data_IF_886595603875
#
_entry.id   IF_886595603875
#
_cell.length_a   1.000
_cell.length_b   1.000
_cell.length_c   1.000
_cell.angle_alpha   90.00
_cell.angle_beta   90.00
_cell.angle_gamma   90.00
#
_symmetry.space_group_name_H-M   'P 1'
#
loop_
_entity.id
_entity.type
_entity.pdbx_description
1 polymer ?
#
# COMPACT_ATOMS: atom_id res chain seq x y z
N UNK A 1 45.49 24.47 -29.24
CA UNK A 1 44.73 23.99 -27.89
C UNK A 1 43.85 24.21 -28.29
N UNK A 2 42.88 22.96 -28.51
CA UNK A 2 41.63 22.80 -28.49
C UNK A 2 40.94 23.21 -27.77
N UNK A 3 40.27 24.21 -27.48
CA UNK A 3 38.72 24.77 -27.01
C UNK A 3 37.31 24.44 -26.50
N UNK A 4 37.30 23.90 -25.53
CA UNK A 4 35.81 23.06 -25.49
C UNK A 4 34.94 24.15 -25.25
N UNK A 5 33.85 24.13 -26.22
CA UNK A 5 32.28 25.01 -25.83
C UNK A 5 31.72 24.66 -24.63
N UNK A 6 31.91 25.53 -23.48
CA UNK A 6 31.56 24.91 -22.08
C UNK A 6 29.99 25.04 -21.95
N UNK A 7 29.51 25.76 -22.83
CA UNK A 7 27.93 26.18 -23.66
C UNK A 7 27.36 24.93 -24.21
N UNK A 8 28.08 24.54 -24.91
CA UNK A 8 27.66 23.27 -25.57
C UNK A 8 27.98 22.28 -25.11
N UNK A 9 29.06 21.94 -24.31
CA UNK A 9 29.29 21.07 -23.30
C UNK A 9 27.99 20.68 -23.00
N UNK A 10 27.69 21.97 -21.81
CA UNK A 10 26.80 21.65 -20.72
C UNK A 10 25.35 21.71 -21.25
N UNK A 11 25.38 21.77 -22.10
CA UNK A 11 23.92 21.23 -22.85
C UNK A 11 23.81 19.77 -23.15
N UNK A 12 25.22 19.25 -23.93
CA UNK A 12 24.82 17.74 -23.61
C UNK A 12 25.26 16.82 -22.50
N UNK A 13 25.92 17.63 -21.21
CA UNK A 13 25.97 16.91 -20.40
C UNK A 13 24.91 16.41 -19.24
N UNK A 14 23.84 17.96 -19.31
CA UNK A 14 22.63 17.85 -18.78
C UNK A 14 21.69 16.52 -19.12
N UNK A 15 21.69 16.44 -21.20
CA UNK A 15 21.05 15.62 -21.47
C UNK A 15 21.75 14.28 -21.15
N UNK A 16 22.64 13.90 -21.05
CA UNK A 16 23.73 12.69 -20.58
C UNK A 16 23.49 12.47 -19.35
N UNK A 17 23.38 13.29 -18.47
CA UNK A 17 22.53 13.20 -16.87
C UNK A 17 20.70 12.70 -16.63
N UNK A 18 20.14 13.17 -17.46
CA UNK A 18 18.94 12.83 -17.84
C UNK A 18 18.46 11.60 -18.57
N UNK A 19 19.25 11.32 -19.52
CA UNK A 19 19.45 9.94 -20.09
C UNK A 19 19.62 8.63 -19.26
N UNK A 20 20.28 8.97 -18.34
CA UNK A 20 21.15 8.02 -17.70
C UNK A 20 20.29 8.15 -16.05
N UNK A 21 19.95 9.09 -15.51
CA UNK A 21 18.76 8.87 -14.94
C UNK A 21 17.54 7.89 -14.20
N UNK A 22 18.16 7.09 -13.54
CA UNK A 22 16.62 6.28 -13.40
C UNK A 22 15.90 6.09 -11.89
N UNK A 23 14.50 6.48 -12.04
CA UNK A 23 14.01 6.35 -10.87
C UNK A 23 14.07 5.07 -9.98
N UNK A 24 13.92 5.14 -8.87
CA UNK A 24 13.50 4.33 -7.63
C UNK A 24 12.36 3.25 -8.08
N UNK A 25 11.96 2.07 -7.99
CA UNK A 25 10.57 1.89 -7.97
C UNK A 25 10.47 1.35 -6.80
N UNK A 26 9.37 1.62 -5.74
CA UNK A 26 8.97 1.07 -4.49
C UNK A 26 8.30 -0.04 -4.72
N UNK A 27 8.70 -1.50 -3.68
CA UNK A 27 7.78 -2.36 -3.74
C UNK A 27 6.59 -1.96 -3.47
N UNK A 28 5.76 -3.54 -3.80
CA UNK A 28 4.19 -2.93 -3.19
C UNK A 28 4.07 -4.27 -2.90
N UNK A 29 2.77 -4.56 -1.86
CA UNK A 29 2.11 -5.58 -1.46
C UNK A 29 0.05 -5.49 -1.80
N UNK A 30 -0.18 -6.34 -2.73
CA UNK A 30 -1.52 -6.23 -2.55
C UNK A 30 -2.18 -7.78 -2.04
N UNK A 31 -3.52 -7.78 -1.61
CA UNK A 31 -4.23 -9.35 -1.16
C UNK A 31 -5.24 -9.77 -2.50
N UNK A 32 -4.82 -10.46 -3.03
CA UNK A 32 -6.27 -10.64 -3.93
C UNK A 32 -6.23 -12.41 -3.57
N UNK A 33 -7.57 -13.25 -4.08
CA UNK A 33 -8.40 -14.73 -3.76
C UNK A 33 -7.17 -14.86 -2.42
N UNK A 34 -6.95 -14.32 -1.71
CA UNK A 34 -6.04 -15.02 -0.47
C UNK A 34 -5.13 -14.99 -0.41
N UNK A 35 -4.03 -13.94 -1.05
CA UNK A 35 -2.24 -14.41 -1.72
C UNK A 35 -2.27 -13.15 -1.66
N UNK A 36 -1.22 -12.73 -0.94
CA UNK A 36 -0.05 -11.40 -1.20
C UNK A 36 0.57 -11.81 -2.91
N UNK A 37 0.45 -10.69 -3.68
CA UNK A 37 0.83 -10.39 -4.48
C UNK A 37 1.87 -9.31 -4.38
N UNK A 38 3.30 -9.36 -4.64
CA UNK A 38 4.40 -8.57 -4.55
C UNK A 38 4.77 -8.17 -5.78
N UNK A 39 5.11 -6.51 -6.13
CA UNK A 39 5.86 -5.88 -6.80
C UNK A 39 7.11 -5.98 -5.91
N UNK A 40 7.98 -6.24 -6.92
CA UNK A 40 9.52 -6.17 -6.17
C UNK A 40 10.47 -4.60 -6.17
N UNK A 41 10.79 -4.01 -5.19
CA UNK A 41 11.27 -2.66 -5.35
C UNK A 41 12.77 -3.11 -6.37
N UNK A 42 12.90 -1.54 -6.94
CA UNK A 42 14.09 -1.45 -7.79
C UNK A 42 15.17 -0.28 -7.36
N UNK A 43 15.94 -0.23 -7.34
CA UNK A 43 16.76 0.86 -7.28
C UNK A 43 16.68 1.68 -8.30
N UNK A 44 16.80 3.24 -8.28
CA UNK A 44 17.27 3.89 -8.90
C UNK A 44 18.86 4.68 -9.12
N UNK A 45 19.20 4.92 -9.93
CA UNK A 45 20.33 5.28 -10.48
C UNK A 45 20.20 7.22 -10.89
N UNK A 46 21.23 7.73 -10.18
CA UNK A 46 21.76 8.82 -10.00
C UNK A 46 23.18 9.35 -11.35
N UNK A 47 23.65 10.32 -11.79
CA UNK A 47 24.73 10.58 -12.22
C UNK A 47 25.30 11.63 -11.80
N UNK A 48 26.53 12.14 -11.26
CA UNK A 48 26.74 13.39 -10.32
C UNK A 48 26.92 14.09 -12.03
N UNK A 49 26.99 15.50 -12.12
CA UNK A 49 27.26 15.67 -13.68
C UNK A 49 28.56 16.79 -13.16
N UNK A 50 28.84 17.12 -11.98
CA UNK A 50 30.87 16.94 -12.13
C UNK A 50 31.24 15.72 -12.19
N UNK A 51 31.14 14.86 -11.58
CA UNK A 51 31.97 13.72 -11.98
C UNK A 51 31.87 13.23 -13.59
N UNK A 52 30.59 13.63 -14.11
CA UNK A 52 30.49 13.27 -15.52
C UNK A 52 31.18 14.48 -16.44
N UNK A 53 31.26 15.20 -16.27
CA UNK A 53 32.08 16.60 -17.06
C UNK A 53 33.97 16.53 -17.06
N UNK A 54 34.40 16.30 -15.95
CA UNK A 54 35.44 15.54 -15.45
C UNK A 54 36.29 13.92 -16.44
N UNK A 55 35.22 13.62 -16.46
CA UNK A 55 35.62 12.16 -17.04
C UNK A 55 35.66 12.81 -18.62
N UNK A 56 34.46 13.19 -18.75
CA UNK A 56 34.17 13.75 -20.43
C UNK A 56 35.53 14.57 -20.99
N UNK A 57 35.53 15.20 -20.49
CA UNK A 57 37.13 16.15 -20.84
C UNK A 57 38.46 15.08 -20.34
N UNK A 58 38.63 14.37 -19.35
CA UNK A 58 39.23 13.70 -19.18
C UNK A 58 39.68 12.35 -20.36
N UNK A 59 38.80 11.79 -20.87
CA UNK A 59 38.46 10.92 -21.03
C UNK A 59 38.33 11.28 -23.11
N UNK A 60 38.17 12.34 -23.01
CA UNK A 60 37.55 13.09 -24.23
C UNK A 60 38.25 12.16 -25.75
N UNK A 61 39.29 11.23 -25.76
CA UNK A 61 39.86 10.84 -26.75
C UNK A 61 40.39 9.49 -26.69
N UNK A 62 39.56 9.08 -25.54
CA UNK A 62 39.09 7.62 -25.32
C UNK A 62 38.47 6.96 -26.28
N UNK A 63 39.45 5.96 -27.30
CA UNK A 63 38.30 5.04 -27.95
C UNK A 63 37.42 3.99 -27.42
N UNK A 64 37.82 3.66 -26.09
CA UNK A 64 37.47 2.74 -25.48
C UNK A 64 35.55 3.36 -24.73
N UNK A 65 35.94 4.53 -24.78
CA UNK A 65 34.60 6.07 -24.01
C UNK A 65 35.03 6.29 -22.63
N UNK A 66 33.94 6.61 -21.96
CA UNK A 66 34.39 6.86 -20.52
C UNK A 66 33.54 6.22 -19.61
N UNK A 67 34.11 5.48 -19.43
CA UNK A 67 33.59 4.85 -17.82
C UNK A 67 33.37 5.73 -16.51
N UNK A 68 31.65 5.71 -15.98
CA UNK A 68 31.41 6.70 -14.96
C UNK A 68 30.71 5.27 -13.95
N UNK A 69 30.90 5.32 -12.49
CA UNK A 69 29.87 5.19 -11.49
C UNK A 69 28.97 5.49 -10.84
N UNK A 70 27.71 5.57 -11.18
CA UNK A 70 26.56 6.38 -10.95
C UNK A 70 26.28 5.69 -9.53
N UNK A 71 25.81 6.96 -8.73
CA UNK A 71 25.25 6.68 -7.14
C UNK A 71 23.62 5.71 -7.58
N UNK A 72 23.75 4.70 -6.65
CA UNK A 72 22.27 4.51 -6.19
C UNK A 72 21.45 4.95 -5.52
N UNK A 73 20.16 4.81 -5.98
CA UNK A 73 19.33 5.72 -5.02
C UNK A 73 18.16 4.51 -4.49
N UNK A 74 17.93 4.41 -2.98
CA UNK A 74 16.93 3.52 -2.56
C UNK A 74 15.75 4.01 -2.92
N UNK A 75 14.62 3.45 -3.30
CA UNK A 75 13.25 3.57 -2.84
C UNK A 75 12.95 3.51 -1.75
N UNK A 76 11.62 4.27 -1.30
CA UNK A 76 11.06 4.39 -0.20
C UNK A 76 10.50 3.00 0.28
N UNK A 77 9.93 2.00 -0.11
CA UNK A 77 9.87 1.29 0.08
C UNK A 77 10.90 -0.05 -0.27
N UNK A 78 11.41 -0.49 0.17
CA UNK A 78 12.49 -1.07 -0.16
C UNK A 78 12.48 -2.82 0.60
N UNK A 79 13.67 -3.48 -0.28
CA UNK A 79 13.43 -5.34 -0.03
C UNK A 79 13.06 -5.31 1.55
N UNK A 80 13.84 -4.81 2.56
CA UNK A 80 13.65 -4.69 4.45
C UNK A 80 12.32 -4.22 4.20
N UNK A 81 11.59 -3.48 3.86
CA UNK A 81 10.26 -2.74 4.06
C UNK A 81 9.13 -3.71 3.92
N UNK A 82 9.84 -4.41 2.53
CA UNK A 82 8.81 -5.33 2.17
C UNK A 82 8.31 -7.15 2.80
N UNK A 83 10.25 -7.31 3.51
CA UNK A 83 10.10 -8.73 4.54
C UNK A 83 9.24 -8.06 5.77
N UNK A 84 9.62 -7.39 6.43
CA UNK A 84 8.89 -6.87 7.27
C UNK A 84 7.36 -6.98 7.28
N UNK A 85 6.88 -6.55 6.40
CA UNK A 85 5.46 -6.04 5.82
C UNK A 85 5.07 -7.65 5.99
N UNK A 86 5.63 -8.24 4.77
CA UNK A 86 4.84 -9.68 4.48
C UNK A 86 5.20 -10.58 5.71
N UNK A 87 6.32 -10.55 6.94
CA UNK A 87 6.74 -11.25 7.98
C UNK A 87 5.18 -11.19 9.11
N UNK A 88 5.00 -10.13 9.24
CA UNK A 88 3.95 -9.24 10.08
C UNK A 88 2.61 -9.42 9.20
N UNK A 89 2.22 -7.55 9.05
CA UNK A 89 0.49 -7.33 8.94
C UNK A 89 0.18 -8.32 7.92
N UNK A 90 0.76 -8.53 6.57
CA UNK A 90 0.15 -9.47 5.58
C UNK A 90 0.21 -10.66 5.84
N UNK A 91 1.40 -11.18 6.93
CA UNK A 91 1.11 -12.51 7.15
C UNK A 91 -0.17 -12.57 8.25
N UNK A 92 -0.07 -12.09 9.38
CA UNK A 92 -1.33 -11.65 10.08
C UNK A 92 -2.70 -11.44 9.65
N UNK A 93 -2.71 -10.90 8.83
CA UNK A 93 -4.60 -10.58 7.69
C UNK A 93 -4.11 -12.00 6.92
N UNK A 94 -3.77 -12.94 6.85
CA UNK A 94 -3.65 -14.05 5.50
C UNK A 94 -3.67 -15.21 6.51
N UNK A 95 -3.48 -15.40 7.85
CA UNK A 95 -3.47 -16.50 8.68
C UNK A 95 -4.95 -16.93 8.97
N UNK A 96 -5.50 -16.70 8.31
CA UNK A 96 -7.19 -17.76 8.74
C UNK A 96 -8.37 -16.74 7.84
N UNK A 97 -9.40 -16.98 8.22
CA UNK A 97 -10.81 -16.03 8.08
C UNK A 97 -10.78 -14.92 8.92
N UNK A 98 -11.04 -13.70 9.12
CA UNK A 98 -11.13 -12.59 10.10
C UNK A 98 -12.86 -13.09 10.56
N UNK A 99 -12.94 -13.69 11.89
CA UNK A 99 -14.31 -13.64 12.72
C UNK A 99 -14.58 -12.78 13.08
N UNK A 100 -15.53 -11.98 13.46
CA UNK A 100 -16.37 -11.24 13.85
C UNK A 100 -17.22 -11.89 14.81
N UNK A 101 -17.44 -11.11 15.87
CA UNK A 101 -18.64 -11.94 17.12
C UNK A 101 -19.53 -10.86 17.53
N UNK A 102 -20.95 -10.88 17.05
CA UNK A 102 -21.66 -9.73 17.47
C UNK A 102 -22.33 -10.12 18.94
N UNK A 103 -23.29 -10.08 19.01
CA UNK A 103 -24.65 -10.17 20.13
C UNK A 103 -24.61 -11.21 20.22
N UNK A 104 -24.67 -12.03 21.67
CA UNK A 104 -25.64 -13.21 21.88
C UNK A 104 -24.92 -14.66 21.27
N UNK A 105 -23.55 -14.32 20.73
CA UNK A 105 -22.60 -15.03 20.37
C UNK A 105 -22.78 -15.26 18.67
N UNK A 106 -23.41 -14.74 17.93
CA UNK A 106 -23.55 -14.52 16.62
C UNK A 106 -22.21 -14.21 15.67
N UNK A 107 -21.78 -15.28 15.37
CA UNK A 107 -20.53 -15.23 14.54
C UNK A 107 -20.53 -14.56 13.28
N UNK A 108 -19.90 -13.83 12.40
CA UNK A 108 -19.27 -13.42 11.47
C UNK A 108 -18.06 -13.71 11.04
N UNK A 109 -17.94 -14.26 9.49
CA UNK A 109 -16.45 -14.38 9.15
C UNK A 109 -16.52 -13.94 7.53
N UNK A 110 -15.19 -13.41 7.45
CA UNK A 110 -14.49 -12.86 6.29
C UNK A 110 -13.84 -14.00 5.46
N UNK A 111 -14.12 -14.78 4.42
CA UNK A 111 -13.43 -15.81 3.90
C UNK A 111 -12.15 -14.84 3.58
N UNK A 112 -11.36 -16.02 3.82
CA UNK A 112 -9.62 -15.49 3.28
C UNK A 112 -9.53 -15.05 1.66
N UNK A 113 -10.17 -15.33 1.23
CA UNK A 113 -10.18 -14.99 -0.75
C UNK A 113 -10.82 -13.65 -0.80
N UNK A 114 -11.58 -12.88 0.51
CA UNK A 114 -12.45 -11.92 0.47
C UNK A 114 -11.77 -10.80 1.15
N UNK A 115 -9.98 -11.48 2.04
CA UNK A 115 -9.52 -10.10 2.79
C UNK A 115 -8.93 -8.99 1.71
N UNK A 116 -8.84 -9.37 0.84
CA UNK A 116 -8.01 -7.99 0.42
C UNK A 116 -9.21 -6.81 -0.08
N UNK A 117 -10.32 -7.53 0.07
CA UNK A 117 -11.57 -6.48 -0.19
C UNK A 117 -11.64 -5.52 1.04
N UNK A 118 -11.09 -6.11 2.03
CA UNK A 118 -11.02 -5.24 3.36
C UNK A 118 -9.97 -4.92 3.62
N UNK A 119 -8.83 -4.89 4.02
CA UNK A 119 -7.27 -4.87 4.06
C UNK A 119 -6.86 -4.80 2.96
N UNK A 120 -6.25 -3.78 2.94
CA UNK A 120 -5.18 -2.81 1.72
C UNK A 120 -3.71 -2.47 2.50
N UNK A 121 -2.74 -2.69 1.71
CA UNK A 121 -1.42 -2.37 2.07
C UNK A 121 -0.89 -1.28 1.56
N UNK A 122 -1.25 -0.11 2.00
CA UNK A 122 -0.28 1.33 1.43
C UNK A 122 0.73 1.69 2.04
N UNK A 123 1.85 2.32 0.91
CA UNK A 123 2.90 2.92 1.53
C UNK A 123 2.77 4.19 2.17
N UNK A 124 3.13 3.85 3.38
CA UNK A 124 2.91 5.48 4.06
C UNK A 124 4.28 6.05 5.05
N UNK A 125 4.77 6.61 4.59
CA UNK A 125 5.91 7.19 5.25
C UNK A 125 7.77 6.13 5.30
N UNK A 126 7.69 5.34 4.43
CA UNK A 126 8.38 4.39 4.21
C UNK A 126 8.32 3.29 4.42
N UNK A 127 7.18 2.92 4.48
CA UNK A 127 6.65 1.83 5.80
C UNK A 127 5.44 0.96 4.84
N UNK A 128 4.76 0.01 4.94
CA UNK A 128 3.60 -0.82 4.40
C UNK A 128 2.73 -0.71 5.59
N UNK A 129 1.72 -0.65 5.93
CA UNK A 129 0.57 0.26 6.92
C UNK A 129 -0.74 -1.10 6.26
N UNK A 130 -0.96 -1.89 7.14
CA UNK A 130 -2.38 -2.34 7.18
C UNK A 130 -3.30 -0.93 6.85
N UNK A 131 -4.48 -1.28 6.38
CA UNK A 131 -5.48 0.20 6.37
C UNK A 131 -6.93 -0.91 6.07
N UNK A 132 -7.85 -0.94 6.80
CA UNK A 132 -8.92 -1.57 6.90
C UNK A 132 -10.07 -0.47 6.32
N UNK A 133 -10.86 -1.17 4.72
CA UNK A 133 -11.65 -0.83 4.60
C UNK A 133 -13.21 -1.33 5.28
N UNK A 134 -13.23 -0.18 6.29
CA UNK A 134 -14.82 -0.32 7.15
C UNK A 134 -16.32 -0.61 6.74
N UNK A 135 -16.44 -0.13 5.36
CA UNK A 135 -17.68 -0.04 4.31
C UNK A 135 -17.41 -1.37 3.42
N UNK A 136 -16.10 -2.10 3.44
CA UNK A 136 -16.23 -2.81 2.64
C UNK A 136 -16.17 -4.08 3.99
N UNK A 137 -15.87 -4.07 5.13
CA UNK A 137 -16.33 -4.68 6.12
C UNK A 137 -17.74 -5.14 6.20
N UNK A 138 -18.28 -3.53 6.38
CA UNK A 138 -19.94 -3.84 6.59
C UNK A 138 -20.89 -4.36 5.61
N UNK A 139 -20.48 -4.57 4.15
CA UNK A 139 -21.19 -5.13 3.00
C UNK A 139 -21.21 -6.48 3.28
N UNK A 140 -19.85 -6.75 3.60
CA UNK A 140 -19.48 -8.54 3.88
C UNK A 140 -19.98 -9.24 5.05
N UNK A 141 -19.94 -8.12 6.16
CA UNK A 141 -20.48 -8.96 7.28
C UNK A 141 -22.06 -8.30 7.52
N UNK A 142 -22.44 -7.15 7.14
CA UNK A 142 -23.84 -7.28 6.80
C UNK A 142 -24.73 -8.55 7.36
N UNK A 143 -24.85 -8.97 6.12
CA UNK A 143 -25.93 -9.64 5.50
C UNK A 143 -26.00 -11.05 7.03
N UNK A 144 -24.62 -11.67 7.73
CA UNK A 144 -24.33 -12.28 8.63
C UNK A 144 -24.48 -11.59 9.92
N UNK A 145 -24.52 -10.59 10.23
CA UNK A 145 -25.16 -9.78 11.79
C UNK A 145 -26.59 -9.47 11.88
N UNK A 146 -27.37 -8.98 10.47
CA UNK A 146 -27.99 -8.91 10.64
C UNK A 146 -29.45 -9.30 11.43
N UNK A 147 -29.14 -10.65 11.75
CA UNK A 147 -29.84 -11.52 13.05
C UNK A 147 -29.84 -10.95 14.25
N UNK A 148 -28.26 -10.45 14.54
CA UNK A 148 -27.78 -9.93 15.83
C UNK A 148 -28.28 -8.46 16.49
N UNK A 149 -29.32 -7.51 14.69
CA UNK A 149 -29.76 -6.35 14.67
C UNK A 149 -31.21 -6.81 15.28
N UNK A 150 -31.86 -5.98 16.36
CA UNK A 150 -32.89 -5.63 17.15
C UNK A 150 -33.92 -4.32 16.60
N UNK A 151 -34.74 -4.34 15.64
CA UNK A 151 -35.74 -3.59 15.39
C UNK A 151 -36.26 -2.67 16.23
N UNK A 152 -36.08 -1.21 16.81
CA UNK A 152 -36.66 -0.89 17.73
C UNK A 152 -38.26 -0.61 17.55
N UNK A 153 -39.00 -0.38 18.33
CA UNK A 153 -40.53 -0.53 18.37
C UNK A 153 -40.99 0.33 19.60
N UNK A 154 -41.94 1.00 19.26
CA UNK A 154 -42.51 1.93 19.80
C UNK A 154 -43.71 1.44 21.04
N UNK A 155 -43.52 1.62 22.41
CA UNK A 155 -45.13 0.88 23.07
C UNK A 155 -46.16 1.54 22.32
N UNK A 156 -47.04 0.36 22.41
CA UNK A 156 -48.15 0.59 22.13
C UNK A 156 -49.22 0.45 23.24
N UNK A 157 -50.32 0.76 22.78
CA UNK A 157 -51.83 1.14 23.78
C UNK A 157 -52.65 -0.43 22.98
N UNK A 158 -53.44 -1.12 23.68
CA UNK A 158 -53.74 -2.67 23.20
C UNK A 158 -55.02 -1.49 23.21
N UNK A 159 -56.16 -2.05 21.96
CA UNK A 159 -57.40 -2.12 22.64
C UNK A 159 -58.07 -2.89 23.60
N UNK A 160 -57.74 -3.46 24.15
CA UNK A 160 -58.37 -4.17 25.33
C UNK A 160 -57.45 -3.48 26.71
N UNK A 161 -56.92 -2.08 27.04
CA UNK A 161 -56.48 -1.90 27.87
C UNK A 161 -54.64 -2.41 28.42
N UNK A 162 -54.64 -2.94 28.03
CA UNK A 162 -53.18 -3.34 28.08
C UNK A 162 -51.95 -2.71 27.28
N UNK A 163 -50.82 -2.11 27.71
CA UNK A 163 -49.38 -1.87 26.92
C UNK A 163 -48.73 -3.33 26.19
N UNK A 164 -48.14 -2.60 24.73
CA UNK A 164 -47.05 -3.76 24.86
C UNK A 164 -45.83 -2.65 24.78
N UNK A 165 -44.73 -3.37 25.35
CA UNK A 165 -43.91 -2.31 25.75
C UNK A 165 -43.05 -1.94 24.77
N UNK A 166 -42.46 -1.21 24.72
CA UNK A 166 -41.45 -0.77 23.83
C UNK A 166 -40.06 -1.46 23.88
N UNK A 167 -39.57 -1.90 22.74
CA UNK A 167 -38.12 -2.56 22.21
C UNK A 167 -37.27 -1.45 22.12
N UNK A 168 -35.98 -1.44 22.66
CA UNK A 168 -35.18 -0.58 22.09
C UNK A 168 -34.43 -1.31 21.42
N UNK A 169 -34.18 -0.63 20.18
CA UNK A 169 -33.25 -1.05 19.21
C UNK A 169 -31.89 -1.41 19.39
N UNK A 170 -31.46 -2.04 18.61
CA UNK A 170 -30.30 -2.05 18.67
C UNK A 170 -29.18 -2.37 17.45
N UNK A 171 -28.39 -1.68 16.82
CA UNK A 171 -27.56 -2.00 15.54
C UNK A 171 -26.50 -2.33 16.22
N UNK A 172 -25.35 -3.02 15.14
CA UNK A 172 -24.55 -3.44 15.15
C UNK A 172 -23.76 -1.93 15.33
N UNK A 173 -22.86 -1.85 16.25
CA UNK A 173 -21.52 -0.77 16.00
C UNK A 173 -20.29 -1.35 15.39
N UNK A 174 -19.73 -0.47 14.59
CA UNK A 174 -18.41 -0.98 14.10
C UNK A 174 -17.20 0.09 14.31
N UNK A 175 -17.00 0.55 15.37
CA UNK A 175 -16.26 1.29 16.33
C UNK A 175 -14.60 0.57 15.87
#
# INVERSE_FOLDING_TARGET
VPTVDDKALGGQLDRMVDELHVDPVDGTIRVQGGKAETTDPKLGQDVDRAALRDEVTTGWLNPDGVELEPSQTQPAINDDAMKAALGGPVRAALDGPITVTGKDGVAAAVPQDRIGEIVQFPAVEGRITPEVNLDAARTILGDQLAETEVEGKNARVLAGGGVEPSVDGSVVDWD
#
